data_IF_474480345118
#
_entry.id   IF_474480345118
#
_cell.length_a   1.000
_cell.length_b   1.000
_cell.length_c   1.000
_cell.angle_alpha   90.00
_cell.angle_beta   90.00
_cell.angle_gamma   90.00
#
_symmetry.space_group_name_H-M   'P 1'
#
loop_
_entity.id
_entity.type
_entity.pdbx_description
1 polymer ?
#
# COMPACT_ATOMS: atom_id res chain seq x y z
N UNK A 1 -7.61 -6.27 -10.86
CA UNK A 1 -7.48 -5.42 -9.86
C UNK A 1 -9.31 -5.26 -9.99
N UNK A 2 -9.46 -5.06 -8.59
CA UNK A 2 -11.03 -4.80 -8.56
C UNK A 2 -10.99 -3.21 -8.63
N UNK A 3 -10.78 -2.45 -8.07
CA UNK A 3 -11.02 -0.84 -7.53
C UNK A 3 -9.79 -0.26 -7.26
N UNK A 4 -8.91 0.27 -8.21
CA UNK A 4 -7.85 1.22 -7.91
C UNK A 4 -7.86 2.57 -7.37
N UNK A 5 -7.48 2.86 -6.16
CA UNK A 5 -7.67 4.32 -5.58
C UNK A 5 -6.20 4.98 -5.99
N UNK A 6 -5.51 4.90 -4.99
CA UNK A 6 -3.93 5.36 -5.01
C UNK A 6 -2.94 4.52 -5.68
N UNK A 7 -1.92 4.97 -6.01
CA UNK A 7 -0.70 4.15 -6.37
C UNK A 7 0.83 4.92 -6.17
N UNK A 8 1.60 4.80 -5.81
CA UNK A 8 3.26 5.48 -5.05
C UNK A 8 4.11 4.17 -5.70
N UNK A 9 5.07 5.02 -5.92
CA UNK A 9 6.62 4.10 -6.59
C UNK A 9 8.05 4.55 -5.61
N UNK A 10 8.41 3.74 -5.01
CA UNK A 10 9.66 3.79 -4.62
C UNK A 10 10.82 3.17 -5.65
N UNK A 11 12.23 3.23 -5.94
CA UNK A 11 12.74 2.65 -6.34
C UNK A 11 12.14 1.71 -7.53
N UNK A 12 12.73 0.71 -7.47
CA UNK A 12 11.14 -0.22 -8.20
C UNK A 12 10.65 -1.11 -8.12
N UNK A 13 10.09 -0.19 -6.72
CA UNK A 13 8.65 -0.92 -6.07
C UNK A 13 7.43 -0.02 -6.40
N UNK A 14 6.46 -0.55 -6.99
CA UNK A 14 4.86 -0.32 -7.19
C UNK A 14 4.00 -0.59 -6.21
N UNK A 15 3.53 0.31 -5.28
CA UNK A 15 2.65 0.27 -4.59
C UNK A 15 1.03 0.50 -5.25
N UNK A 16 0.16 -0.45 -5.18
CA UNK A 16 -0.93 -0.16 -5.76
C UNK A 16 -2.41 -0.68 -4.53
N UNK A 17 -3.13 0.48 -4.39
CA UNK A 17 -4.52 0.59 -3.17
C UNK A 17 -5.45 -0.56 -4.31
N UNK A 18 -5.73 -1.36 -3.94
CA UNK A 18 -6.93 -2.08 -4.71
C UNK A 18 -8.21 -2.17 -3.95
N UNK A 19 -8.75 -1.12 -2.96
CA UNK A 19 -9.77 -0.78 -2.50
C UNK A 19 -9.74 -1.61 -1.07
N UNK A 20 -10.57 -2.66 -1.20
CA UNK A 20 -11.47 -3.80 -0.38
C UNK A 20 -10.49 -5.08 -0.67
N UNK A 21 -9.77 -5.30 -1.94
CA UNK A 21 -8.52 -5.89 -2.47
C UNK A 21 -7.75 -6.38 -0.85
N UNK A 22 -7.46 -4.63 -0.80
CA UNK A 22 -5.91 -4.23 0.01
C UNK A 22 -4.87 -4.09 -0.90
N UNK A 23 -3.72 -3.90 0.25
CA UNK A 23 -2.32 -3.80 -0.60
C UNK A 23 -1.56 -4.42 -1.22
N UNK A 24 -1.06 -3.47 -2.88
CA UNK A 24 -0.15 -4.57 -3.56
C UNK A 24 0.94 -4.19 -4.13
N UNK A 25 1.91 -5.28 -3.96
CA UNK A 25 3.29 -4.69 -3.91
C UNK A 25 4.23 -5.09 -4.88
N UNK A 26 4.58 -4.62 -6.36
CA UNK A 26 5.16 -5.32 -7.68
C UNK A 26 6.37 -4.48 -7.72
N UNK A 27 7.43 -5.45 -8.74
CA UNK A 27 8.45 -5.10 -9.29
C UNK A 27 8.28 -4.60 -10.29
N UNK A 28 9.28 -3.18 -10.63
CA UNK A 28 8.13 -2.21 -12.48
C UNK A 28 9.58 -2.27 -12.65
N UNK A 29 10.85 -2.98 -12.25
CA UNK A 29 11.81 -2.74 -12.96
C UNK A 29 11.83 -3.59 -14.66
N UNK A 30 10.43 -4.13 -15.08
CA UNK A 30 9.63 -4.08 -16.51
C UNK A 30 8.77 -3.58 -16.32
N UNK A 31 8.09 -2.48 -16.98
CA UNK A 31 6.55 -2.48 -16.39
C UNK A 31 5.77 -2.55 -17.78
N UNK A 32 5.95 -3.54 -18.91
CA UNK A 32 5.37 -4.05 -19.94
C UNK A 32 4.79 -5.66 -19.43
N UNK A 33 5.57 -6.56 -18.19
CA UNK A 33 5.59 -7.47 -17.34
C UNK A 33 4.92 -7.31 -16.09
N UNK A 34 4.53 -6.02 -15.77
CA UNK A 34 4.03 -5.88 -14.38
C UNK A 34 3.05 -6.77 -13.52
N UNK A 35 1.81 -6.78 -14.33
CA UNK A 35 1.28 -7.75 -13.99
C UNK A 35 1.48 -9.20 -13.63
N UNK A 36 3.09 -9.32 -14.05
CA UNK A 36 2.85 -11.21 -13.74
C UNK A 36 4.43 -10.79 -12.45
N UNK A 37 4.83 -9.64 -11.77
CA UNK A 37 5.88 -9.21 -10.45
C UNK A 37 5.35 -9.09 -9.71
N UNK A 38 4.32 -9.57 -9.12
CA UNK A 38 4.22 -9.12 -7.83
C UNK A 38 4.63 -9.69 -6.69
N UNK A 39 4.82 -9.14 -5.93
CA UNK A 39 5.61 -9.18 -4.89
C UNK A 39 4.98 -9.55 -3.67
N UNK A 40 4.09 -8.75 -3.14
CA UNK A 40 3.32 -9.19 -1.82
C UNK A 40 1.86 -8.56 -2.24
N UNK A 41 0.70 -9.36 -1.04
CA UNK A 41 -0.28 -8.77 -1.34
C UNK A 41 -1.14 -8.82 0.04
N UNK A 42 -1.15 -7.67 0.58
CA UNK A 42 -1.91 -7.89 1.80
C UNK A 42 -3.20 -7.56 1.73
N UNK A 43 -4.46 -8.40 2.16
CA UNK A 43 -5.64 -8.34 1.47
C UNK A 43 -6.62 -7.19 2.81
N UNK A 44 -6.04 -7.46 4.11
CA UNK A 44 -6.76 -7.13 5.38
C UNK A 44 -6.87 -5.17 5.25
N UNK A 45 -6.66 -4.90 4.29
CA UNK A 45 -6.66 -3.18 4.12
C UNK A 45 -7.69 -2.88 3.40
N UNK A 46 -8.61 -1.63 3.72
CA UNK A 46 -9.05 -1.00 2.66
C UNK A 46 -8.83 0.31 2.35
N UNK A 47 -8.24 0.30 1.59
CA UNK A 47 -7.25 0.71 1.19
C UNK A 47 -7.56 2.06 0.14
N UNK A 48 -7.37 3.73 0.31
CA UNK A 48 -7.49 4.74 -0.62
C UNK A 48 -6.57 5.10 -1.01
N UNK A 49 -5.15 5.80 -0.27
CA UNK A 49 -4.13 6.10 -1.49
C UNK A 49 -2.87 5.52 -0.41
N UNK A 50 -1.61 5.43 -1.12
CA UNK A 50 -0.19 5.55 -0.50
C UNK A 50 0.83 6.18 -0.99
N UNK A 51 1.74 6.73 -0.28
CA UNK A 51 2.78 7.17 -0.07
C UNK A 51 3.84 6.39 0.59
N UNK A 52 4.60 5.55 -0.48
CA UNK A 52 5.88 5.50 -0.44
C UNK A 52 7.36 6.73 -0.05
N UNK A 53 7.94 6.55 0.95
CA UNK A 53 8.88 7.29 1.25
C UNK A 53 10.03 7.12 1.86
N UNK A 54 11.35 6.18 1.37
CA UNK A 54 12.55 5.99 2.11
C UNK A 54 12.75 4.79 2.41
N UNK A 55 11.48 3.50 2.79
CA UNK A 55 11.21 2.43 3.08
C UNK A 55 10.28 2.74 4.26
N UNK A 56 9.55 3.68 4.48
CA UNK A 56 8.77 4.63 5.29
C UNK A 56 7.25 4.18 4.38
N UNK A 57 6.00 3.48 4.35
CA UNK A 57 4.86 3.62 3.26
C UNK A 57 4.08 4.47 4.27
N UNK A 58 3.37 5.41 3.77
CA UNK A 58 2.22 6.18 4.61
C UNK A 58 1.22 5.40 3.85
N UNK A 59 0.20 4.76 4.21
CA UNK A 59 -0.92 3.80 3.73
C UNK A 59 -2.26 4.66 4.53
N UNK A 60 -3.43 4.92 3.53
CA UNK A 60 -4.39 5.61 4.20
C UNK A 60 -5.85 4.84 3.63
N UNK A 61 -6.17 4.35 4.89
CA UNK A 61 -7.50 3.37 4.69
C UNK A 61 -8.64 4.17 5.68
N UNK A 62 -9.91 3.33 5.69
CA UNK A 62 -10.81 3.36 6.37
C UNK A 62 -10.59 4.41 7.93
N UNK A 63 -9.83 4.08 8.81
CA UNK A 63 -9.61 4.09 10.19
C UNK A 63 -8.64 4.71 10.27
N UNK A 64 -8.14 5.36 8.86
CA UNK A 64 -6.94 6.55 9.40
C UNK A 64 -5.62 6.61 8.37
N UNK A 65 -4.79 7.07 9.04
CA UNK A 65 -3.04 6.62 8.37
C UNK A 65 -2.51 5.80 9.40
N UNK A 66 -1.66 4.76 8.10
CA UNK A 66 -0.85 4.09 8.57
C UNK A 66 0.47 4.42 8.03
N UNK A 67 1.32 4.25 9.15
CA UNK A 67 2.73 3.99 8.73
C UNK A 67 3.52 2.66 8.74
N UNK A 68 4.09 2.32 7.73
CA UNK A 68 4.99 1.06 7.33
C UNK A 68 6.33 0.88 7.10
N UNK A 69 7.04 0.27 7.93
CA UNK A 69 8.48 -0.14 7.29
C UNK A 69 8.34 -1.04 6.30
N UNK A 70 9.07 -0.89 4.86
CA UNK A 70 8.80 -1.55 4.29
C UNK A 70 10.16 -2.45 3.43
N UNK A 71 11.37 -1.73 4.20
CA UNK A 71 12.72 -2.49 4.03
C UNK A 71 12.30 -4.09 3.67
N UNK A 72 11.67 -4.98 4.30
CA UNK A 72 11.01 -6.35 3.35
C UNK A 72 9.79 -5.80 2.90
N UNK A 73 9.43 -5.73 1.72
CA UNK A 73 8.60 -5.62 0.93
C UNK A 73 7.36 -7.07 0.95
N UNK A 74 7.86 -8.05 1.03
CA UNK A 74 7.09 -9.13 1.68
C UNK A 74 7.07 -9.49 3.03
N UNK A 75 7.27 -8.90 3.65
CA UNK A 75 7.53 -8.67 5.59
C UNK A 75 7.30 -6.77 5.80
N UNK A 76 6.01 -6.10 5.41
CA UNK A 76 5.94 -4.68 5.95
C UNK A 76 5.89 -4.82 7.69
N UNK A 77 5.87 -3.82 8.44
CA UNK A 77 5.80 -4.00 9.59
C UNK A 77 4.97 -2.62 10.35
N UNK A 78 4.07 -2.45 10.87
CA UNK A 78 3.54 -1.12 11.37
C UNK A 78 4.27 -0.56 12.45
N UNK A 79 4.78 0.79 11.77
CA UNK A 79 5.52 1.62 12.65
C UNK A 79 4.54 2.55 13.64
N UNK A 80 3.53 3.19 12.74
CA UNK A 80 2.77 4.18 13.87
C UNK A 80 1.04 3.72 12.88
N UNK A 81 0.19 4.87 13.52
CA UNK A 81 -1.19 4.84 12.95
C UNK A 81 -1.38 6.57 13.68
N UNK A 82 -1.97 7.42 13.05
CA UNK A 82 -3.01 8.20 13.18
C UNK A 82 -4.53 7.70 13.18
N UNK A 83 -5.05 7.27 14.16
CA UNK A 83 -6.17 6.97 14.24
C UNK A 83 -7.68 8.48 13.91
N UNK A 84 -8.53 7.92 12.72
CA UNK A 84 -9.51 8.56 12.98
C UNK A 84 -10.67 7.92 14.14
N UNK A 85 -11.26 9.03 14.81
CA UNK A 85 -11.61 8.74 16.00
C UNK A 85 -13.19 10.17 16.14
N UNK A 86 -13.86 10.26 15.26
CA UNK A 86 -14.98 10.94 14.94
C UNK A 86 -16.19 9.92 15.00
N UNK A 87 -17.32 9.86 15.12
CA UNK A 87 -18.23 9.14 15.22
C UNK A 87 -18.95 9.73 13.95
N UNK A 88 -19.51 8.36 12.79
CA UNK A 88 -20.17 8.28 12.20
C UNK A 88 -21.15 9.08 12.76
N UNK A 89 -22.10 10.18 12.27
CA UNK A 89 -23.47 10.76 12.68
C UNK A 89 -24.04 10.26 11.41
#
# INVERSE_FOLDING_TARGET
>A
MYNPHGLGIDGDLLFICDGTAGLKIYDKSDPLEIINRKIAHYPDFNTYDVIPMKGTLMLVGEKGIYQYDYSDPQNIVELSRIQITGKEE
#
